data_IF_022040785773
#
_entry.id   IF_022040785773
#
_cell.length_a   1.000
_cell.length_b   1.000
_cell.length_c   1.000
_cell.angle_alpha   90.00
_cell.angle_beta   90.00
_cell.angle_gamma   90.00
#
_symmetry.space_group_name_H-M   'P 1'
#
loop_
_entity.id
_entity.type
_entity.pdbx_description
1 polymer ?
#
# COMPACT_ATOMS: atom_id res chain seq x y z
N UNK A 1 -8.10 -24.64 5.26
CA UNK A 1 -7.09 -23.11 4.74
C UNK A 1 -6.82 -22.76 5.96
N UNK A 2 -5.06 -23.07 5.62
CA UNK A 2 -4.38 -22.67 6.70
C UNK A 2 -3.94 -20.74 6.69
N UNK A 3 -4.82 -19.94 7.46
CA UNK A 3 -4.69 -18.56 8.00
C UNK A 3 -3.17 -18.41 7.90
N UNK A 4 -2.15 -18.46 6.71
CA UNK A 4 -0.91 -18.25 6.83
C UNK A 4 -1.00 -16.13 7.36
N UNK A 5 -0.11 -16.16 8.76
CA UNK A 5 0.29 -14.86 9.37
C UNK A 5 0.97 -14.37 8.17
N UNK A 6 0.42 -13.31 7.58
CA UNK A 6 0.85 -12.32 6.61
C UNK A 6 2.40 -12.04 7.01
N UNK A 7 3.68 -12.07 6.88
CA UNK A 7 4.91 -12.36 7.53
C UNK A 7 4.92 -10.52 7.55
N UNK A 8 5.95 -9.72 8.24
CA UNK A 8 6.22 -8.58 8.24
C UNK A 8 6.69 -7.89 6.39
N UNK A 9 7.64 -9.09 6.56
CA UNK A 9 8.58 -8.81 5.15
C UNK A 9 7.44 -8.87 3.59
N UNK A 10 6.43 -9.68 4.00
CA UNK A 10 5.41 -9.50 2.86
C UNK A 10 4.68 -8.46 2.58
N UNK A 11 3.83 -7.78 3.80
CA UNK A 11 3.62 -6.10 3.98
C UNK A 11 4.56 -4.98 3.56
N UNK A 12 5.61 -5.16 3.61
CA UNK A 12 6.92 -4.42 3.68
C UNK A 12 7.10 -4.51 1.63
N UNK A 13 6.93 -5.85 1.28
CA UNK A 13 6.64 -6.00 -0.38
C UNK A 13 5.63 -5.35 -0.96
N UNK A 14 4.54 -5.60 0.15
CA UNK A 14 3.35 -4.79 -0.77
C UNK A 14 3.09 -3.22 -0.87
N UNK A 15 3.39 -2.63 0.59
CA UNK A 15 4.16 -1.29 0.10
C UNK A 15 5.08 -0.64 -0.92
N UNK A 16 6.16 -1.53 -1.08
CA UNK A 16 6.92 -1.39 -1.97
C UNK A 16 6.66 -1.31 -3.20
N UNK A 17 6.20 -2.48 -3.60
CA UNK A 17 5.09 -2.78 -4.89
C UNK A 17 4.15 -1.52 -4.97
N UNK A 18 3.36 -0.88 -4.02
CA UNK A 18 2.61 0.15 -4.30
C UNK A 18 2.76 1.39 -4.68
N UNK A 19 4.28 1.90 -3.81
CA UNK A 19 5.24 3.07 -4.41
C UNK A 19 5.31 3.06 -5.59
N UNK A 20 5.58 1.70 -6.02
CA UNK A 20 6.08 1.78 -7.99
C UNK A 20 4.88 2.18 -8.71
N UNK A 21 3.81 1.22 -8.33
CA UNK A 21 2.61 1.18 -9.07
C UNK A 21 2.22 3.26 -8.97
N UNK A 22 1.98 3.86 -8.01
CA UNK A 22 1.83 5.13 -7.78
C UNK A 22 3.13 6.21 -8.37
N UNK A 23 4.08 5.43 -8.58
CA UNK A 23 4.83 6.13 -9.44
C UNK A 23 4.85 6.11 -11.24
N UNK A 24 4.12 5.03 -11.28
CA UNK A 24 3.76 4.52 -12.45
C UNK A 24 3.01 5.91 -13.00
N UNK A 25 1.69 5.40 -12.22
CA UNK A 25 0.84 5.99 -12.63
C UNK A 25 0.75 7.47 -12.30
N UNK A 26 1.48 8.24 -11.59
CA UNK A 26 1.73 9.69 -11.96
C UNK A 26 2.65 9.66 -13.16
N UNK A 27 3.80 9.04 -13.24
CA UNK A 27 4.85 9.40 -14.80
C UNK A 27 3.09 9.20 -15.90
N UNK A 28 2.32 8.25 -15.99
CA UNK A 28 1.69 8.03 -16.99
C UNK A 28 0.17 9.19 -17.18
N UNK A 29 0.22 9.95 -15.83
CA UNK A 29 -0.84 11.06 -15.50
C UNK A 29 -0.26 11.98 -15.78
N UNK A 30 -0.76 12.48 -17.25
CA UNK A 30 -0.21 13.72 -17.91
C UNK A 30 -0.98 15.35 -17.42
N UNK A 31 -2.39 14.78 -16.74
CA UNK A 31 -2.57 15.85 -15.91
C UNK A 31 -2.59 15.12 -14.12
N UNK A 32 -2.46 15.88 -13.14
CA UNK A 32 -2.83 15.18 -12.01
C UNK A 32 -4.12 16.06 -11.32
N UNK A 33 -5.12 14.82 -11.88
CA UNK A 33 -6.50 14.94 -11.45
C UNK A 33 -6.88 14.85 -10.28
N UNK A 34 -7.80 15.48 -9.63
CA UNK A 34 -7.73 15.53 -8.08
C UNK A 34 -8.37 13.87 -8.15
N UNK A 35 -9.55 13.13 -8.87
CA UNK A 35 -9.13 11.69 -8.19
C UNK A 35 -8.65 10.67 -8.63
N UNK A 36 -7.05 10.94 -9.35
CA UNK A 36 -5.84 9.99 -8.47
C UNK A 36 -5.12 10.40 -7.53
N UNK A 37 -5.22 11.50 -6.76
CA UNK A 37 -4.75 12.17 -5.69
C UNK A 37 -5.85 11.18 -4.52
N UNK A 38 -7.19 11.42 -4.48
CA UNK A 38 -7.43 10.54 -3.83
C UNK A 38 -8.27 9.23 -4.30
N UNK A 39 -7.71 8.27 -5.14
CA UNK A 39 -7.25 6.97 -5.53
C UNK A 39 -6.07 6.81 -4.60
N UNK A 40 -4.87 7.66 -4.76
CA UNK A 40 -3.78 7.44 -3.89
C UNK A 40 -4.17 6.84 -2.85
N UNK A 41 -4.62 7.94 -1.81
CA UNK A 41 -4.79 8.38 -0.86
C UNK A 41 -6.14 6.89 -0.12
N UNK A 42 -6.96 6.81 -0.86
CA UNK A 42 -8.14 5.45 -0.76
C UNK A 42 -7.21 4.06 -0.69
N UNK A 43 -6.03 3.78 -1.71
CA UNK A 43 -5.29 2.69 -1.55
C UNK A 43 -4.45 2.99 -0.47
N UNK A 44 -3.33 3.75 -0.07
CA UNK A 44 -2.41 3.98 0.16
C UNK A 44 -3.41 3.23 1.92
N UNK A 45 -4.23 3.62 2.62
CA UNK A 45 -5.10 3.21 3.90
C UNK A 45 -5.72 2.00 3.81
N UNK A 46 -5.39 1.62 2.72
CA UNK A 46 -5.80 0.00 2.60
C UNK A 46 -4.62 -0.70 2.93
N UNK A 47 -3.33 -0.21 2.20
CA UNK A 47 -2.02 -1.35 2.09
C UNK A 47 -1.51 -0.63 3.83
N UNK A 48 -1.96 0.44 4.74
CA UNK A 48 -1.22 0.41 5.74
C UNK A 48 -2.40 -0.36 7.03
N UNK A 49 -3.62 -0.89 6.53
CA UNK A 49 -4.08 -1.65 7.72
C UNK A 49 -3.13 -3.22 7.89
N UNK A 50 -2.75 -3.78 6.94
CA UNK A 50 -1.55 -4.66 7.34
C UNK A 50 -0.37 -4.08 8.26
N UNK A 51 0.22 -3.22 7.60
CA UNK A 51 1.15 -3.01 8.40
C UNK A 51 1.14 -2.24 10.40
N UNK A 52 -0.10 -1.57 10.37
CA UNK A 52 -0.29 -1.42 11.44
C UNK A 52 -0.67 -3.04 12.56
N UNK A 53 -0.93 -3.72 12.03
CA UNK A 53 -1.57 -5.30 12.63
C UNK A 53 -0.23 -5.86 13.13
N UNK A 54 0.85 -5.37 12.48
CA UNK A 54 1.98 -6.45 12.55
C UNK A 54 2.83 -5.33 13.39
N UNK A 55 2.76 -4.19 13.26
CA UNK A 55 4.18 -3.40 14.21
C UNK A 55 3.55 -3.78 16.11
N UNK A 56 2.14 -4.05 15.86
CA UNK A 56 1.28 -4.20 17.27
C UNK A 56 1.67 -5.54 17.91
N UNK A 57 2.49 -6.35 17.00
CA UNK A 57 2.50 -7.83 18.07
C UNK A 57 4.26 -8.00 17.63
N UNK A 58 5.22 -6.80 17.64
CA UNK A 58 6.56 -6.94 17.46
C UNK A 58 7.03 -5.94 19.34
N UNK A 59 5.57 -5.51 19.86
CA UNK A 59 5.69 -5.12 21.16
C UNK A 59 5.39 -5.98 22.21
#
# INVERSE_FOLDING_TARGET
MARRKITNSQAVCIILLWIVLCYMLLAYSKEIDFMVIFSIIASAIIVFVPLYKNRKNQK
#
